data_IF_175408507483
#
_entry.id   IF_175408507483
#
_cell.length_a   1.000
_cell.length_b   1.000
_cell.length_c   1.000
_cell.angle_alpha   90.00
_cell.angle_beta   90.00
_cell.angle_gamma   90.00
#
_symmetry.space_group_name_H-M   'P 1'
#
loop_
_entity.id
_entity.type
_entity.pdbx_description
1 polymer ?
#
# COMPACT_ATOMS: atom_id res chain seq x y z
N UNK A 1 -0.03 -0.18 -22.31
CA UNK A 1 -0.45 -1.08 -22.31
C UNK A 1 -0.52 -1.74 -20.86
N UNK A 2 -1.35 -2.41 -20.12
CA UNK A 2 -1.10 -3.19 -18.69
C UNK A 2 0.24 -3.37 -18.96
N UNK A 3 0.79 -4.18 -19.80
CA UNK A 3 1.76 -5.28 -20.19
C UNK A 3 3.19 -4.27 -20.03
N UNK A 4 3.43 -3.17 -20.19
CA UNK A 4 4.57 -2.11 -19.87
C UNK A 4 4.69 -1.96 -18.39
N UNK A 5 3.88 -1.72 -17.55
CA UNK A 5 3.49 -1.88 -16.14
C UNK A 5 4.02 -3.02 -15.25
N UNK A 6 3.63 -4.58 -15.53
CA UNK A 6 4.38 -5.33 -15.24
C UNK A 6 5.49 -5.40 -15.41
N UNK A 7 6.44 -5.16 -16.25
CA UNK A 7 7.80 -5.24 -17.37
C UNK A 7 8.64 -4.41 -16.09
N UNK A 8 7.82 -3.24 -16.22
CA UNK A 8 8.75 -1.75 -15.37
C UNK A 8 8.63 -2.42 -13.95
N UNK A 9 7.44 -2.85 -12.98
CA UNK A 9 7.76 -3.05 -12.00
C UNK A 9 8.46 -4.14 -11.40
N UNK A 10 8.91 -5.57 -12.48
CA UNK A 10 9.59 -6.35 -12.06
C UNK A 10 11.01 -5.83 -12.36
N UNK A 11 11.51 -5.16 -13.81
CA UNK A 11 12.99 -4.57 -13.63
C UNK A 11 13.16 -3.79 -12.73
N UNK A 12 12.39 -2.71 -12.12
CA UNK A 12 12.05 -2.16 -10.31
C UNK A 12 12.95 -2.82 -9.15
N UNK A 13 12.21 -3.80 -9.45
CA UNK A 13 12.80 -5.25 -8.43
C UNK A 13 13.96 -6.33 -8.97
N UNK A 14 14.35 -5.59 -9.61
CA UNK A 14 15.46 -6.58 -10.08
C UNK A 14 15.95 -7.58 -10.65
N UNK A 15 14.04 -8.30 -10.44
CA UNK A 15 13.62 -10.06 -10.48
C UNK A 15 13.66 -10.58 -11.91
N UNK A 16 13.99 -11.99 -11.74
CA UNK A 16 14.17 -12.44 -13.36
C UNK A 16 12.51 -13.07 -13.63
N UNK A 17 12.13 -13.19 -15.06
CA UNK A 17 10.65 -13.29 -14.95
C UNK A 17 10.54 -14.90 -14.26
N UNK A 18 11.56 -16.03 -14.07
CA UNK A 18 11.13 -17.39 -13.40
C UNK A 18 11.08 -17.12 -11.72
N UNK A 19 12.03 -16.06 -11.20
CA UNK A 19 12.10 -15.48 -10.25
C UNK A 19 10.35 -14.65 -9.40
N UNK A 20 9.87 -14.40 -10.36
CA UNK A 20 8.31 -13.99 -10.48
C UNK A 20 7.75 -14.72 -10.40
N UNK A 21 7.36 -15.49 -11.03
CA UNK A 21 6.75 -16.61 -11.19
C UNK A 21 7.08 -18.02 -10.38
N UNK A 22 7.90 -18.24 -9.73
CA UNK A 22 7.55 -18.60 -8.60
C UNK A 22 7.34 -18.02 -7.45
N UNK A 23 7.45 -16.65 -7.59
CA UNK A 23 6.67 -16.02 -6.40
C UNK A 23 5.32 -16.02 -6.10
N UNK A 24 4.69 -16.07 -7.40
CA UNK A 24 3.56 -16.49 -7.86
C UNK A 24 3.09 -17.78 -7.66
N UNK A 25 3.87 -18.43 -8.08
CA UNK A 25 3.24 -20.08 -7.82
C UNK A 25 2.59 -20.62 -9.70
N UNK A 26 3.38 -19.89 -10.44
CA UNK A 26 2.92 -19.97 -11.99
C UNK A 26 4.08 -20.46 -12.75
N UNK A 27 3.89 -20.88 -14.10
CA UNK A 27 4.97 -21.09 -14.89
C UNK A 27 5.42 -19.81 -15.51
N UNK A 28 6.95 -19.55 -15.45
CA UNK A 28 7.47 -18.88 -16.49
C UNK A 28 6.85 -18.61 -17.53
N UNK A 29 6.43 -19.36 -18.44
CA UNK A 29 5.58 -18.85 -19.80
C UNK A 29 4.43 -18.21 -19.14
N UNK A 30 3.97 -18.56 -18.31
CA UNK A 30 2.50 -18.11 -18.03
C UNK A 30 2.86 -16.22 -17.53
N UNK A 31 3.65 -15.88 -16.54
CA UNK A 31 4.45 -14.87 -15.83
C UNK A 31 4.50 -14.08 -17.70
N UNK A 32 5.39 -14.47 -18.40
CA UNK A 32 6.24 -13.88 -19.62
C UNK A 32 4.54 -13.54 -20.47
N UNK A 33 3.70 -14.87 -20.77
CA UNK A 33 2.52 -13.90 -21.10
C UNK A 33 1.84 -12.86 -20.63
N UNK A 34 1.86 -12.72 -19.59
CA UNK A 34 1.37 -11.87 -18.96
C UNK A 34 1.97 -10.35 -19.58
N UNK A 35 3.09 -10.47 -19.33
CA UNK A 35 4.23 -9.14 -19.48
C UNK A 35 3.76 -8.93 -21.07
N UNK A 36 4.49 -10.08 -22.19
CA UNK A 36 4.33 -9.44 -23.09
C UNK A 36 2.86 -9.57 -24.13
N UNK A 37 1.52 -9.88 -22.74
CA UNK A 37 0.03 -9.72 -23.30
C UNK A 37 -0.21 -10.79 -24.63
N UNK A 38 0.75 -11.91 -24.53
CA UNK A 38 -0.19 -12.57 -25.37
C UNK A 38 -1.24 -13.58 -24.05
N UNK A 39 -1.02 -13.49 -22.60
CA UNK A 39 -2.15 -14.29 -22.26
C UNK A 39 -2.90 -12.90 -21.29
N UNK A 40 -3.69 -13.01 -21.01
CA UNK A 40 -4.40 -11.96 -19.98
C UNK A 40 -4.42 -12.74 -18.79
N UNK A 41 -4.05 -12.13 -17.34
CA UNK A 41 -4.12 -12.70 -16.46
C UNK A 41 -5.71 -12.85 -15.80
N UNK A 42 -5.99 -13.55 -14.83
CA UNK A 42 -7.30 -14.00 -13.85
C UNK A 42 -7.29 -12.84 -13.30
N UNK A 43 -8.80 -12.54 -12.86
CA UNK A 43 -9.16 -11.69 -11.98
C UNK A 43 -8.02 -11.97 -10.47
N UNK A 44 -8.21 -13.18 -10.24
CA UNK A 44 -7.28 -14.00 -8.87
C UNK A 44 -5.83 -13.60 -9.02
N UNK A 45 -5.17 -13.60 -10.70
CA UNK A 45 -4.05 -13.25 -10.61
C UNK A 45 -3.44 -12.09 -10.72
N UNK A 46 -4.57 -10.75 -11.23
CA UNK A 46 -4.44 -9.45 -11.05
C UNK A 46 -4.26 -8.77 -9.30
N UNK A 47 -4.63 -9.72 -8.35
CA UNK A 47 -4.86 -8.96 -7.40
C UNK A 47 -3.45 -10.04 -6.45
N UNK A 48 -2.85 -10.84 -7.03
CA UNK A 48 -1.82 -11.73 -6.20
C UNK A 48 -1.04 -10.85 -7.21
N UNK A 49 -0.74 -10.04 -8.55
CA UNK A 49 0.50 -9.22 -9.05
C UNK A 49 0.40 -8.01 -8.20
N UNK A 50 -0.32 -7.67 -7.65
CA UNK A 50 -0.67 -5.99 -7.32
C UNK A 50 -0.70 -6.02 -5.95
N UNK A 51 -0.40 -7.51 -4.96
CA UNK A 51 -0.09 -7.61 -3.51
C UNK A 51 1.61 -7.94 -3.86
N UNK A 52 2.29 -8.55 -4.75
CA UNK A 52 3.14 -8.83 -5.21
C UNK A 52 4.27 -7.31 -4.93
N UNK A 53 3.69 -6.82 -6.18
CA UNK A 53 4.34 -5.34 -6.48
C UNK A 53 4.12 -4.44 -5.28
N UNK A 54 3.03 -4.50 -4.16
CA UNK A 54 2.46 -3.17 -3.22
C UNK A 54 2.33 -1.98 -4.24
N UNK A 55 0.83 -2.33 -5.42
CA UNK A 55 0.41 -1.66 -6.06
C UNK A 55 -1.22 -1.47 -6.23
N UNK A 56 -1.74 -0.80 -6.29
CA UNK A 56 -3.03 -0.87 -6.57
C UNK A 56 -3.59 -1.96 -7.83
N UNK A 57 -4.85 -2.68 -7.87
CA UNK A 57 -5.14 -2.99 -8.92
C UNK A 57 -5.86 -1.87 -10.17
N UNK A 58 -6.57 -0.91 -10.09
CA UNK A 58 -6.54 0.00 -11.06
C UNK A 58 -5.05 0.58 -11.65
N UNK A 59 -3.63 0.67 -10.80
CA UNK A 59 -2.74 1.18 -11.45
C UNK A 59 -1.94 -0.19 -12.57
N UNK A 60 -2.57 -1.60 -12.30
CA UNK A 60 -2.33 -2.31 -12.95
C UNK A 60 -2.72 -2.58 -14.14
N UNK A 61 -4.17 -2.21 -13.92
CA UNK A 61 -5.18 -2.32 -15.52
C UNK A 61 -4.97 -0.66 -15.99
N UNK A 62 -4.36 0.18 -15.96
CA UNK A 62 -4.03 1.17 -16.75
C UNK A 62 -5.26 2.88 -16.15
N UNK A 63 -5.77 2.17 -15.15
CA UNK A 63 -6.80 3.01 -15.15
C UNK A 63 -6.39 4.35 -13.83
N UNK A 64 -5.21 4.27 -13.48
CA UNK A 64 -4.48 5.40 -12.74
C UNK A 64 -3.20 5.49 -13.15
N UNK A 65 -2.26 6.48 -12.97
CA UNK A 65 -1.03 6.21 -13.53
C UNK A 65 -0.26 6.50 -12.07
N UNK A 66 -1.28 6.61 -10.62
CA UNK A 66 -0.36 6.37 -9.50
C UNK A 66 0.02 5.33 -9.17
N UNK A 67 1.01 4.83 -8.97
CA UNK A 67 1.21 3.27 -8.23
C UNK A 67 0.66 2.64 -7.42
N UNK A 68 0.40 3.61 -6.15
CA UNK A 68 0.59 3.27 -4.95
C UNK A 68 -1.07 3.14 -4.30
N UNK A 69 -1.45 2.30 -3.80
CA UNK A 69 -2.12 1.89 -2.76
C UNK A 69 -1.62 2.90 -1.82
N UNK A 70 -2.30 4.11 -1.60
CA UNK A 70 -2.45 4.79 -0.28
C UNK A 70 -2.42 4.04 1.23
N UNK A 71 -1.74 3.36 1.61
CA UNK A 71 -1.88 2.46 3.30
C UNK A 71 -0.25 3.11 3.24
N UNK A 72 -0.26 4.52 3.70
CA UNK A 72 0.65 5.07 4.90
C UNK A 72 0.11 5.92 6.05
N UNK A 73 -0.91 4.90 6.58
CA UNK A 73 -1.37 5.06 7.85
C UNK A 73 -0.03 5.22 8.85
N UNK A 74 1.04 4.58 8.67
CA UNK A 74 2.41 3.90 9.30
C UNK A 74 3.14 5.20 9.56
N UNK A 75 3.25 6.23 8.63
CA UNK A 75 4.30 7.26 8.45
C UNK A 75 3.36 8.68 8.48
N UNK A 76 1.92 8.88 9.13
CA UNK A 76 1.27 10.20 9.19
C UNK A 76 2.33 10.98 10.27
N UNK A 77 3.00 11.50 10.54
CA UNK A 77 3.40 12.38 11.58
C UNK A 77 2.27 13.10 12.09
N UNK A 78 1.80 12.80 12.86
CA UNK A 78 0.44 13.65 13.22
C UNK A 78 1.13 14.20 14.53
N UNK A 79 1.66 15.14 14.31
CA UNK A 79 1.67 16.82 15.18
C UNK A 79 0.71 17.03 15.81
N UNK A 80 0.15 16.22 17.04
CA UNK A 80 -0.57 16.47 17.93
C UNK A 80 -0.90 17.88 17.99
N UNK A 81 -0.58 19.40 17.39
CA UNK A 81 -0.94 20.25 18.20
C UNK A 81 -1.88 20.98 18.30
N UNK A 82 -2.74 20.82 17.56
CA UNK A 82 -4.19 21.02 17.69
C UNK A 82 -4.79 19.86 16.51
N UNK A 83 -5.93 19.60 16.62
CA UNK A 83 -6.50 18.48 15.90
C UNK A 83 -6.73 18.89 14.15
N UNK A 84 -6.01 18.99 13.08
CA UNK A 84 -6.66 19.84 12.19
C UNK A 84 -6.45 18.86 10.89
N UNK A 85 -6.62 17.65 10.92
CA UNK A 85 -7.16 16.34 9.90
C UNK A 85 -7.40 15.16 10.27
N UNK A 86 -8.54 15.07 10.45
CA UNK A 86 -9.10 13.76 11.25
C UNK A 86 -9.76 14.06 12.56
N UNK A 87 -10.83 12.93 12.94
CA UNK A 87 -11.62 12.89 14.09
C UNK A 87 -11.30 11.60 14.49
N UNK A 88 -10.66 11.61 16.08
CA UNK A 88 -10.19 10.68 16.75
C UNK A 88 -11.09 10.18 17.75
N UNK A 89 -11.20 8.76 17.43
CA UNK A 89 -12.55 8.02 18.04
C UNK A 89 -11.47 6.90 18.94
N UNK A 90 -12.51 6.95 20.18
CA UNK A 90 -12.38 5.92 21.34
C UNK A 90 -13.83 5.10 21.25
N UNK A 91 -13.58 3.66 21.57
CA UNK A 91 -14.84 3.10 21.59
C UNK A 91 -15.98 3.70 20.39
N UNK A 92 -15.91 4.29 18.94
CA UNK A 92 -16.13 4.62 18.35
C UNK A 92 -16.88 5.95 18.31
N UNK A 93 -16.72 6.40 19.76
CA UNK A 93 -16.76 7.47 20.06
C UNK A 93 -16.04 8.61 19.65
N UNK A 94 -16.62 9.87 19.32
CA UNK A 94 -15.39 10.78 18.87
C UNK A 94 -15.53 11.60 20.11
N UNK A 95 -13.82 12.07 20.04
CA UNK A 95 -13.11 13.16 21.17
C UNK A 95 -13.84 14.12 20.99
N UNK A 96 -13.96 15.15 21.97
CA UNK A 96 -14.46 16.51 22.22
C UNK A 96 -12.60 17.36 22.31
N UNK A 97 -12.90 18.87 22.01
CA UNK A 97 -11.39 19.19 22.08
C UNK A 97 -11.01 19.05 23.43
N UNK A 98 -11.84 19.04 24.53
CA UNK A 98 -11.46 18.86 26.11
C UNK A 98 -10.58 17.74 26.19
N UNK A 99 -11.00 16.81 25.35
CA UNK A 99 -10.36 15.57 25.68
C UNK A 99 -9.14 14.99 25.14
N UNK A 100 -9.22 15.55 23.62
CA UNK A 100 -7.77 15.83 22.67
C UNK A 100 -6.71 16.54 23.61
N UNK A 101 -6.95 17.84 23.98
CA UNK A 101 -5.58 18.52 24.97
C UNK A 101 -5.87 17.33 26.14
N UNK A 102 -6.30 16.90 26.80
CA UNK A 102 -6.52 15.63 27.68
C UNK A 102 -5.25 14.61 27.45
N UNK A 103 -5.84 13.83 25.94
CA UNK A 103 -4.82 13.01 25.45
C UNK A 103 -3.33 13.25 25.49
N UNK A 104 -3.31 14.92 24.48
CA UNK A 104 -2.11 14.76 23.97
C UNK A 104 -1.18 15.58 25.24
N UNK A 105 -1.64 15.54 26.30
CA UNK A 105 -1.36 16.02 27.59
C UNK A 105 -0.53 14.46 28.46
N UNK A 106 -1.36 13.95 28.07
CA UNK A 106 -1.24 12.62 28.71
C UNK A 106 0.29 12.02 28.10
N UNK A 107 -0.17 11.82 26.48
CA UNK A 107 1.42 11.10 25.90
C UNK A 107 2.51 12.28 25.92
N UNK A 108 2.29 13.58 26.26
CA UNK A 108 3.45 14.15 26.44
C UNK A 108 4.24 13.77 27.80
N UNK A 109 4.13 13.44 28.78
CA UNK A 109 4.13 13.40 30.14
C UNK A 109 4.49 11.80 30.16
N UNK A 110 3.92 11.05 29.54
CA UNK A 110 3.92 9.78 29.47
C UNK A 110 5.93 9.31 28.61
N UNK A 111 5.44 10.28 27.96
CA UNK A 111 7.10 10.25 26.99
C UNK A 111 8.22 11.05 27.73
N UNK A 112 7.46 11.82 28.82
CA UNK A 112 8.67 12.59 29.42
C UNK A 112 9.10 11.68 30.64
N UNK A 113 8.30 10.77 31.26
CA UNK A 113 8.82 9.77 31.84
C UNK A 113 9.56 8.20 31.42
N UNK A 114 9.35 8.54 30.22
CA UNK A 114 10.06 7.14 29.98
C UNK A 114 11.74 7.62 29.61
N UNK A 115 12.17 8.68 29.98
CA UNK A 115 14.08 9.08 30.09
C UNK A 115 14.35 7.98 31.04
#
# INVERSE_FOLDING_TARGET
MILDRLTTLRKKKKWSLQHTADRLGIAKSTYAGYESGYRRPSLEAVKLLADLYDTSIDFLLGRTDEPEIQRKISDIKIELTEAKEGTILVDDVPLNDEEIKQLVAFIRAKNTLKV
#
